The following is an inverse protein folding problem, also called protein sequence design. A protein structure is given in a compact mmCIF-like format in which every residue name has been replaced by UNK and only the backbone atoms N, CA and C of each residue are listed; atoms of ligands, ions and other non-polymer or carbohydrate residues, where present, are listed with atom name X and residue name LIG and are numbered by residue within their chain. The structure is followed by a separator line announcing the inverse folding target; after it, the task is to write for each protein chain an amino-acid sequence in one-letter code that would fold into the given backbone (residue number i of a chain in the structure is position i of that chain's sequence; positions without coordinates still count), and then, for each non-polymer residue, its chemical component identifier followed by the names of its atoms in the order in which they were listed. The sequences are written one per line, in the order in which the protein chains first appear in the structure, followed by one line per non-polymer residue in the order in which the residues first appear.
data_IF_772130143577
#
_entry.id   IF_772130143577
#
_cell.length_a   1.000
_cell.length_b   1.000
_cell.length_c   1.000
_cell.angle_alpha   90.00
_cell.angle_beta   90.00
_cell.angle_gamma   90.00
#
_symmetry.space_group_name_H-M   'P 1'
#
loop_
_entity.id
_entity.type
_entity.pdbx_description
1 polymer ?
#
# COMPACT_ATOMS: atom_id res chain seq x y z
N UNK A 1 -35.25 33.66 -37.13
CA UNK A 1 -36.00 33.64 -36.25
C UNK A 1 -35.40 31.81 -35.69
N UNK A 2 -34.95 31.41 -34.84
CA UNK A 2 -34.20 31.56 -33.85
C UNK A 2 -32.75 30.90 -33.69
N UNK A 3 -31.11 31.36 -33.39
CA UNK A 3 -30.74 32.08 -32.01
C UNK A 3 -30.76 31.22 -30.78
N UNK A 4 -29.90 31.09 -30.27
CA UNK A 4 -29.15 30.94 -28.89
C UNK A 4 -29.21 30.14 -27.68
N UNK A 5 -28.48 29.66 -27.12
CA UNK A 5 -27.42 29.39 -25.54
C UNK A 5 -28.50 29.03 -24.52
N UNK A 6 -27.64 28.51 -23.90
CA UNK A 6 -27.67 28.39 -22.26
C UNK A 6 -27.99 27.05 -21.98
N UNK A 7 -27.81 26.37 -20.98
CA UNK A 7 -26.85 26.45 -20.19
C UNK A 7 -26.80 25.43 -18.86
N UNK A 8 -25.73 24.71 -18.32
CA UNK A 8 -25.88 24.44 -17.15
C UNK A 8 -26.08 22.94 -17.15
N UNK A 9 -25.84 21.52 -16.94
CA UNK A 9 -25.84 20.48 -16.90
C UNK A 9 -24.02 20.06 -15.84
N UNK A 10 -23.38 20.55 -15.08
CA UNK A 10 -22.44 20.47 -14.15
C UNK A 10 -22.49 19.22 -13.64
N UNK A 11 -21.73 18.31 -13.72
CA UNK A 11 -21.59 17.62 -12.94
C UNK A 11 -19.99 16.81 -13.40
N UNK A 12 -19.73 17.79 -11.54
CA UNK A 12 -18.65 17.40 -10.97
C UNK A 12 -17.38 17.17 -11.46
N UNK A 13 -16.11 17.76 -11.33
CA UNK A 13 -14.72 17.09 -11.07
C UNK A 13 -14.71 16.24 -9.85
N UNK A 14 -14.50 15.21 -10.19
CA UNK A 14 -14.01 13.76 -9.76
C UNK A 14 -12.88 14.11 -10.02
N UNK A 15 -12.19 15.06 -9.20
CA UNK A 15 -10.70 14.61 -8.67
C UNK A 15 -10.79 13.69 -7.96
N UNK A 16 -10.79 12.26 -8.40
CA UNK A 16 -10.73 11.36 -7.62
C UNK A 16 -8.99 11.58 -8.26
N UNK A 17 -8.10 12.13 -7.14
CA UNK A 17 -6.90 12.21 -6.53
C UNK A 17 -6.81 10.98 -5.99
N UNK A 18 -7.06 9.82 -6.38
CA UNK A 18 -7.20 8.55 -5.40
C UNK A 18 -6.86 7.79 -6.96
N UNK A 19 -5.54 6.82 -6.46
CA UNK A 19 -4.78 6.33 -7.23
C UNK A 19 -5.95 4.59 -7.52
N UNK A 20 -6.05 4.77 -8.43
CA UNK A 20 -7.04 3.27 -8.82
C UNK A 20 -6.41 2.47 -8.45
N UNK A 21 -6.59 1.76 -7.47
CA UNK A 21 -5.72 0.25 -7.40
C UNK A 21 -6.33 -0.46 -8.01
N UNK A 22 -6.12 -1.36 -8.96
CA UNK A 22 -6.19 -2.08 -9.95
C UNK A 22 -5.12 -3.37 -9.43
N UNK A 23 -6.14 -4.02 -8.46
CA UNK A 23 -5.55 -5.47 -7.61
C UNK A 23 -4.68 -5.50 -6.58
N UNK A 24 -4.89 -4.81 -5.46
CA UNK A 24 -4.48 -5.17 -4.33
C UNK A 24 -6.30 -5.74 -3.78
N UNK A 25 -6.28 -6.89 -2.91
CA UNK A 25 -7.14 -7.23 -2.06
C UNK A 25 -6.93 -6.97 -0.64
N UNK A 26 -6.44 -5.45 -0.75
CA UNK A 26 -7.06 -4.37 0.43
C UNK A 26 -8.26 -5.02 1.22
N UNK A 27 -8.39 -5.99 2.10
CA UNK A 27 -9.56 -6.21 2.98
C UNK A 27 -9.47 -5.58 4.52
N UNK A 28 -10.36 -4.88 4.92
CA UNK A 28 -10.09 -4.23 6.32
C UNK A 28 -9.06 -3.93 6.71
N UNK A 29 -8.11 -2.84 6.07
CA UNK A 29 -6.63 -2.82 5.89
C UNK A 29 -6.11 -3.51 6.05
N UNK A 30 -6.19 -4.74 5.94
CA UNK A 30 -4.95 -5.72 5.67
C UNK A 30 -5.02 -5.80 4.21
N UNK A 31 -3.12 -6.20 3.50
CA UNK A 31 -3.12 -6.57 2.39
C UNK A 31 -2.30 -8.16 2.76
N UNK A 32 -2.96 -9.47 1.65
CA UNK A 32 -2.79 -10.29 1.44
C UNK A 32 -1.61 -10.84 0.28
N UNK A 33 -0.46 -10.72 0.14
CA UNK A 33 0.35 -10.90 -0.83
C UNK A 33 0.43 -12.59 -1.05
N UNK A 34 0.71 -12.72 -1.86
CA UNK A 34 0.26 -14.42 -2.05
C UNK A 34 2.03 -15.12 -2.76
N UNK A 35 2.22 -16.09 -2.43
CA UNK A 35 4.12 -16.29 -2.29
C UNK A 35 4.37 -16.47 -4.22
N UNK A 36 5.56 -15.59 -4.30
CA UNK A 36 5.37 -16.19 -6.24
C UNK A 36 4.05 -15.75 -6.97
N UNK A 37 3.28 -14.55 -6.54
CA UNK A 37 2.01 -13.88 -7.06
C UNK A 37 2.67 -12.37 -6.97
N UNK A 38 2.80 -11.72 -8.89
CA UNK A 38 3.37 -10.46 -8.40
C UNK A 38 1.81 -9.74 -7.99
N UNK A 39 2.25 -8.48 -7.98
CA UNK A 39 0.67 -7.44 -7.78
C UNK A 39 1.62 -6.18 -8.27
N UNK A 40 0.82 -5.51 -8.95
CA UNK A 40 0.83 -4.07 -9.84
C UNK A 40 -0.08 -2.83 -9.31
N UNK A 41 0.15 -1.91 -8.70
CA UNK A 41 0.15 -0.91 -7.96
C UNK A 41 0.80 0.40 -8.47
N UNK A 42 -0.57 1.43 -9.00
CA UNK A 42 -0.14 2.16 -9.87
C UNK A 42 -0.09 3.49 -8.34
N UNK A 43 1.21 4.12 -8.16
CA UNK A 43 1.23 5.25 -7.27
C UNK A 43 2.46 6.41 -8.07
N UNK A 44 1.75 7.05 -7.78
CA UNK A 44 2.40 8.55 -8.08
C UNK A 44 2.73 8.51 -9.83
N UNK A 45 1.55 7.98 -10.53
CA UNK A 45 1.75 8.00 -11.90
C UNK A 45 3.16 6.99 -12.04
N UNK A 46 3.71 6.34 -11.45
CA UNK A 46 4.67 5.52 -12.02
C UNK A 46 3.67 3.80 -11.13
N UNK A 47 4.74 2.61 -12.12
CA UNK A 47 3.77 1.55 -11.91
C UNK A 47 5.26 0.49 -10.87
N UNK A 48 4.74 0.48 -9.82
CA UNK A 48 5.04 -0.53 -9.00
C UNK A 48 4.67 -2.02 -9.12
N UNK A 49 5.79 -3.10 -8.63
CA UNK A 49 5.46 -4.33 -8.66
C UNK A 49 5.92 -5.00 -7.25
N UNK A 50 5.44 -5.54 -6.82
CA UNK A 50 5.34 -6.17 -5.51
C UNK A 50 6.00 -7.54 -5.45
N UNK A 51 6.45 -8.26 -5.31
CA UNK A 51 6.62 -9.72 -5.98
C UNK A 51 6.71 -10.49 -3.89
N UNK A 52 6.44 -11.44 -3.54
CA UNK A 52 6.60 -12.31 -2.20
C UNK A 52 6.95 -13.37 -2.73
N UNK A 53 8.43 -13.74 -1.75
CA UNK A 53 9.03 -14.91 -1.85
C UNK A 53 8.35 -15.35 -0.09
N UNK A 54 8.50 -16.50 -0.09
CA UNK A 54 8.84 -17.02 1.62
C UNK A 54 9.08 -18.55 1.98
N UNK A 55 10.50 -18.45 2.67
CA UNK A 55 11.48 -19.35 2.75
C UNK A 55 10.71 -20.41 4.03
N UNK A 56 11.58 -21.54 4.39
CA UNK A 56 11.07 -22.57 5.39
C UNK A 56 12.17 -22.38 6.26
N UNK A 57 13.91 -22.21 5.75
CA UNK A 57 14.86 -22.23 6.69
C UNK A 57 15.80 -21.51 6.66
N UNK A 58 16.21 -21.13 7.85
CA UNK A 58 16.50 -22.00 9.13
C UNK A 58 15.18 -21.33 9.86
N UNK A 59 14.33 -20.73 9.52
CA UNK A 59 12.70 -20.37 10.21
C UNK A 59 12.27 -19.70 8.78
N UNK A 60 10.70 -20.13 9.11
CA UNK A 60 9.78 -19.36 7.80
C UNK A 60 9.70 -18.05 8.03
N UNK A 61 10.12 -17.44 6.97
CA UNK A 61 10.10 -15.88 6.50
C UNK A 61 10.09 -15.41 5.39
N UNK A 62 9.35 -14.13 5.28
CA UNK A 62 9.24 -13.81 3.80
C UNK A 62 10.16 -13.03 3.29
N UNK A 63 9.75 -12.70 2.34
CA UNK A 63 10.92 -11.33 1.49
C UNK A 63 9.37 -10.48 0.65
N UNK A 64 10.14 -9.37 0.44
CA UNK A 64 8.87 -8.31 0.04
C UNK A 64 9.95 -7.77 -1.05
N UNK A 65 10.08 -7.47 -2.12
CA UNK A 65 10.76 -7.20 -3.64
C UNK A 65 9.47 -6.05 -4.17
N UNK A 66 10.11 -4.50 -4.04
CA UNK A 66 9.28 -3.51 -4.79
C UNK A 66 9.83 -2.70 -5.90
N UNK A 67 9.55 -3.39 -7.29
CA UNK A 67 10.32 -2.75 -8.31
C UNK A 67 9.50 -1.31 -8.84
N UNK A 68 9.76 -0.36 -9.20
CA UNK A 68 8.98 0.62 -9.92
C UNK A 68 9.71 0.61 -11.29
N UNK A 69 8.99 0.54 -12.28
CA UNK A 69 9.27 0.78 -13.70
C UNK A 69 10.55 -0.28 -14.07
N UNK A 70 10.25 -1.38 -13.54
CA UNK A 70 11.37 -2.15 -13.89
C UNK A 70 12.65 -2.24 -12.96
N UNK A 71 12.76 -1.09 -12.16
CA UNK A 71 13.85 -0.96 -11.37
C UNK A 71 13.90 -1.52 -10.17
N UNK A 72 14.48 -2.10 -9.21
CA UNK A 72 14.12 -2.61 -7.65
C UNK A 72 14.47 -1.38 -7.17
N UNK A 73 13.44 -0.77 -5.69
CA UNK A 73 13.69 0.01 -5.61
C UNK A 73 13.30 0.03 -3.90
N UNK A 74 12.86 -1.36 -3.64
CA UNK A 74 13.26 -1.64 -1.77
C UNK A 74 13.22 -3.13 -2.13
N UNK A 75 13.89 -3.87 -1.22
CA UNK A 75 14.01 -5.44 -0.91
C UNK A 75 13.86 -5.55 0.39
N UNK A 76 13.04 -5.86 1.20
CA UNK A 76 13.01 -6.91 2.63
C UNK A 76 13.16 -7.82 2.52
N UNK A 77 13.77 -8.78 3.26
CA UNK A 77 14.40 -9.60 3.52
C UNK A 77 14.16 -10.25 5.25
N UNK A 78 14.19 -11.37 5.54
CA UNK A 78 14.43 -12.26 7.27
C UNK A 78 12.49 -11.35 7.23
N UNK A 79 11.65 -11.78 6.58
CA UNK A 79 10.48 -10.94 7.32
C UNK A 79 9.56 -11.89 8.25
N UNK A 80 9.53 -11.81 9.50
CA UNK A 80 8.80 -12.26 10.25
C UNK A 80 7.29 -11.47 11.11
N UNK A 81 6.63 -12.39 11.55
CA UNK A 81 5.46 -11.31 12.02
C UNK A 81 5.77 -9.98 13.34
N UNK A 82 5.73 -8.87 13.29
CA UNK A 82 5.65 -7.66 13.35
C UNK A 82 7.18 -7.27 12.85
N UNK A 83 7.72 -7.54 11.77
CA UNK A 83 8.84 -6.56 10.52
C UNK A 83 7.77 -5.47 10.39
N UNK A 84 8.26 -4.66 9.76
CA UNK A 84 7.53 -3.02 9.43
C UNK A 84 8.38 -3.04 8.33
N UNK A 85 7.38 -3.00 6.83
CA UNK A 85 8.07 -2.86 5.79
C UNK A 85 7.00 -1.21 4.74
N UNK A 86 8.02 -0.62 4.09
CA UNK A 86 7.36 0.57 3.80
C UNK A 86 6.82 0.14 2.24
N UNK A 87 5.72 0.25 1.80
CA UNK A 87 5.23 -0.13 0.40
C UNK A 87 4.86 1.39 0.15
N UNK A 88 5.52 2.17 -1.21
CA UNK A 88 4.29 3.01 -1.83
C UNK A 88 4.51 4.37 -1.00
N UNK A 89 5.21 4.39 0.16
CA UNK A 89 5.25 5.58 1.18
C UNK A 89 4.58 5.11 2.14
N UNK A 90 3.74 4.04 2.72
CA UNK A 90 2.34 3.25 3.38
C UNK A 90 3.64 2.59 4.07
N UNK A 91 3.46 2.62 5.92
CA UNK A 91 3.99 1.67 6.38
C UNK A 91 3.55 0.48 6.83
N UNK A 92 3.39 -0.57 6.78
CA UNK A 92 2.94 -2.33 6.42
C UNK A 92 3.72 -3.03 7.74
N UNK A 93 2.91 -3.56 8.87
CA UNK A 93 3.35 -4.34 10.06
C UNK A 93 3.17 -5.86 8.96
N UNK A 94 3.79 -6.49 9.07
CA UNK A 94 4.23 -8.33 8.89
C UNK A 94 2.76 -9.11 10.11
N UNK A 95 2.05 -9.28 9.67
CA UNK A 95 0.95 -9.78 10.44
C UNK A 95 1.21 -11.38 11.07
N UNK A 96 1.04 -11.85 9.34
CA UNK A 96 1.11 -13.49 9.21
C UNK A 96 2.28 -13.67 7.88
N UNK A 97 2.93 -14.62 8.68
CA UNK A 97 3.92 -15.29 7.12
C UNK A 97 3.60 -16.77 7.19
N UNK A 98 2.94 -17.35 5.91
CA UNK A 98 2.67 -18.82 6.00
C UNK A 98 3.15 -19.05 4.64
N UNK A 99 3.89 -20.31 5.24
CA UNK A 99 4.85 -20.86 4.02
C UNK A 99 4.62 -21.33 2.87
N UNK A 100 4.90 -21.23 1.72
CA UNK A 100 4.36 -21.32 0.75
C UNK A 100 3.09 -21.07 0.23
N UNK A 101 2.43 -19.84 1.09
CA UNK A 101 1.17 -20.14 0.72
C UNK A 101 0.49 -18.18 0.24
N UNK A 102 1.00 -17.30 1.52
CA UNK A 102 0.40 -16.06 1.67
C UNK A 102 1.25 -15.59 3.10
N UNK A 103 1.45 -13.96 2.85
CA UNK A 103 1.99 -13.06 4.02
C UNK A 103 0.89 -12.22 4.39
N UNK A 104 0.67 -11.78 5.74
CA UNK A 104 -0.76 -10.51 5.62
C UNK A 104 0.05 -9.60 6.25
N UNK A 105 -0.45 -8.02 5.49
CA UNK A 105 0.53 -7.39 5.87
C UNK A 105 -0.85 -6.47 6.52
N UNK A 106 -0.99 -5.74 7.74
CA UNK A 106 -1.59 -4.84 8.31
C UNK A 106 -0.70 -3.01 8.39
N UNK A 107 -2.03 -2.37 7.63
CA UNK A 107 -1.57 -0.95 7.66
C UNK A 107 -0.83 -0.96 9.44
N UNK A 108 -0.02 0.39 9.25
CA UNK A 108 0.56 0.79 10.48
C UNK A 108 -0.19 2.06 10.65
N UNK A 109 -0.80 2.25 11.59
CA UNK A 109 -1.56 3.68 11.76
C UNK A 109 -0.86 4.71 11.53
N UNK A 110 -0.17 5.52 10.95
CA UNK A 110 0.22 6.79 10.49
C UNK A 110 0.16 7.32 12.75
N UNK A 111 1.01 6.90 13.76
CA UNK A 111 0.60 8.04 14.75
C UNK A 111 1.13 9.24 14.29
N UNK A 112 -0.47 9.91 14.37
CA UNK A 112 -0.70 11.49 14.25
C UNK A 112 -0.05 12.15 15.67
N UNK A 113 1.15 12.23 15.40
CA UNK A 113 2.20 13.17 16.32
C UNK A 113 1.98 14.78 16.37
N UNK A 114 0.28 14.98 16.72
CA UNK A 114 -0.02 16.06 16.91
C UNK A 114 -0.91 16.25 18.46
N UNK A 115 -0.04 17.34 18.79
CA UNK A 115 -0.07 17.90 20.21
C UNK A 115 0.41 17.41 21.47
N UNK A 116 1.71 17.11 21.70
CA UNK A 116 1.99 17.66 23.14
C UNK A 116 1.96 19.10 22.94
N UNK A 117 1.32 19.60 22.53
CA UNK A 117 1.27 21.31 22.92
C UNK A 117 1.22 21.58 24.58
N UNK A 118 1.96 22.28 25.20
CA UNK A 118 2.26 22.57 26.45
C UNK A 118 0.15 23.81 27.24
N UNK A 119 0.01 22.99 28.46
CA UNK A 119 -0.64 23.69 28.66
C UNK A 119 -0.19 24.12 30.23
N UNK A 120 0.17 24.98 30.15
CA UNK A 120 0.52 25.84 31.45
C UNK A 120 -0.40 26.58 32.31
N UNK A 121 -1.12 26.56 33.24
CA UNK A 121 -1.66 27.29 33.80
C UNK A 121 -2.77 26.04 34.64
N UNK A 122 -3.06 25.98 36.07
CA UNK A 122 -3.40 27.28 37.07
C UNK A 122 -2.21 26.87 38.10
#
# INVERSE_FOLDING_TARGET
MPRDVHDAGQVSGVTSDRPQVKCLFEFDGRWVLHHHVPYTVEHDGSVHRIMTTIFAEPSVHGRIQINRDGQLVAEYDELVPGSVVEITGDAWRMAEVEYRTRVVLERVPEATKEAAGAQAGE
#
